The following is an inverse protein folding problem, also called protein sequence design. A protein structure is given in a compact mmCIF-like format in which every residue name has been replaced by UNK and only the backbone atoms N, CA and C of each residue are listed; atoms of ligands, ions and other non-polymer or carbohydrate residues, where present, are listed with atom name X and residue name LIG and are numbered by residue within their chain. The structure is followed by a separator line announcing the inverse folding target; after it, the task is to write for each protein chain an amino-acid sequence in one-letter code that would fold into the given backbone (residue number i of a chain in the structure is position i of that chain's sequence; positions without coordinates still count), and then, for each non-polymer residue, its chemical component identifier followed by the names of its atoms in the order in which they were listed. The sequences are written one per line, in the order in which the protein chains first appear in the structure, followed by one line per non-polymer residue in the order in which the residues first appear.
data_IF_432862176529
#
_entry.id   IF_432862176529
#
_cell.length_a   1.000
_cell.length_b   1.000
_cell.length_c   1.000
_cell.angle_alpha   90.00
_cell.angle_beta   90.00
_cell.angle_gamma   90.00
#
_symmetry.space_group_name_H-M   'P 1'
#
loop_
_entity.id
_entity.type
_entity.pdbx_description
1 polymer ?
#
# COMPACT_ATOMS: atom_id res chain seq x y z
N UNK A 1 6.81 -10.65 2.66
CA UNK A 1 7.56 -9.92 2.09
C UNK A 1 8.32 -8.71 2.39
N UNK A 2 9.02 -7.75 3.32
CA UNK A 2 9.42 -6.50 3.64
C UNK A 2 10.65 -6.88 2.48
N UNK A 3 10.63 -5.26 1.92
CA UNK A 3 12.01 -5.58 0.78
C UNK A 3 12.15 -3.84 0.49
N UNK A 4 13.27 -3.69 0.26
CA UNK A 4 14.13 -2.49 -0.32
C UNK A 4 14.18 -2.61 -2.04
N UNK A 5 14.38 -1.55 -2.74
CA UNK A 5 13.91 -1.13 -4.16
C UNK A 5 14.87 -2.24 -4.65
N UNK A 6 16.09 -2.05 -4.00
CA UNK A 6 17.37 -2.41 -4.44
C UNK A 6 17.46 -4.01 -4.63
N UNK A 7 17.09 -4.68 -3.45
CA UNK A 7 16.81 -5.75 -2.57
C UNK A 7 15.50 -6.47 -3.72
N UNK A 8 14.36 -6.11 -4.01
CA UNK A 8 13.25 -6.56 -5.29
C UNK A 8 13.74 -6.37 -6.71
N UNK A 9 14.57 -5.51 -7.17
CA UNK A 9 15.25 -6.04 -7.89
C UNK A 9 16.01 -6.44 -8.43
N UNK A 10 17.04 -6.83 -7.71
CA UNK A 10 17.62 -7.92 -7.79
C UNK A 10 17.22 -9.33 -7.41
N UNK A 11 16.50 -9.64 -7.00
CA UNK A 11 16.19 -11.27 -6.36
C UNK A 11 14.26 -11.51 -6.83
N UNK A 12 14.19 -10.85 -8.40
CA UNK A 12 13.38 -11.32 -9.04
C UNK A 12 12.62 -12.76 -9.20
N UNK A 13 13.76 -13.67 -9.65
CA UNK A 13 14.06 -15.19 -9.46
C UNK A 13 13.58 -15.57 -7.95
N UNK A 14 13.82 -15.27 -6.89
CA UNK A 14 13.56 -15.82 -5.76
C UNK A 14 11.95 -15.42 -5.35
N UNK A 15 11.59 -14.05 -5.68
CA UNK A 15 10.01 -13.80 -5.77
C UNK A 15 8.56 -14.88 -6.48
N UNK A 16 9.28 -15.24 -7.48
CA UNK A 16 8.89 -16.36 -7.93
C UNK A 16 9.03 -17.61 -7.62
N UNK A 17 9.90 -18.07 -7.31
CA UNK A 17 10.42 -19.35 -6.60
C UNK A 17 9.41 -19.39 -5.30
N UNK A 18 9.07 -18.21 -4.64
CA UNK A 18 8.36 -18.23 -3.63
C UNK A 18 6.86 -17.96 -3.87
N UNK A 19 6.13 -17.58 -4.96
CA UNK A 19 5.07 -17.37 -5.01
C UNK A 19 4.45 -18.46 -5.81
N UNK A 20 5.74 -19.64 -6.44
CA UNK A 20 5.40 -21.20 -6.86
C UNK A 20 5.31 -21.92 -5.99
N UNK A 21 5.34 -21.16 -4.60
CA UNK A 21 5.12 -22.75 -3.37
C UNK A 21 4.14 -22.06 -2.09
N UNK A 22 3.44 -21.07 -2.75
CA UNK A 22 2.51 -19.75 -1.38
C UNK A 22 1.03 -19.59 -2.27
N UNK A 23 0.35 -19.96 -1.34
CA UNK A 23 -0.86 -19.11 -2.04
C UNK A 23 -1.25 -17.85 -1.88
N UNK A 24 -0.48 -17.16 -0.82
CA UNK A 24 -0.38 -15.58 -0.78
C UNK A 24 1.17 -15.31 -0.78
N UNK A 25 1.01 -14.26 -1.66
CA UNK A 25 2.46 -13.50 -1.62
C UNK A 25 1.89 -12.05 -1.31
N UNK A 26 2.31 -11.21 0.46
CA UNK A 26 2.35 -9.49 0.35
C UNK A 26 3.58 -9.32 0.58
N UNK A 27 4.33 -8.36 -0.81
CA UNK A 27 5.51 -7.62 -0.74
C UNK A 27 5.24 -6.17 -0.25
N UNK A 28 6.23 -5.20 0.73
CA UNK A 28 5.43 -4.53 1.28
C UNK A 28 7.22 -3.36 0.87
N UNK A 29 7.19 -2.25 -0.33
CA UNK A 29 8.59 -1.78 -0.09
C UNK A 29 8.72 -1.03 0.77
N UNK A 30 9.71 -0.76 1.25
CA UNK A 30 9.92 -0.38 2.68
C UNK A 30 10.94 0.73 2.27
N UNK A 31 11.14 1.84 0.81
CA UNK A 31 12.13 3.19 0.78
C UNK A 31 11.28 3.40 -0.14
N UNK A 32 9.91 2.94 -0.71
CA UNK A 32 9.48 3.46 -1.97
C UNK A 32 9.53 5.37 -2.14
N UNK A 33 9.62 6.07 -1.07
CA UNK A 33 10.55 7.52 -0.75
C UNK A 33 11.70 7.64 -1.92
N UNK A 34 12.49 6.96 -1.95
CA UNK A 34 13.86 6.98 -2.53
C UNK A 34 13.64 6.60 -3.93
N UNK A 35 12.46 6.54 -4.74
CA UNK A 35 12.21 6.24 -5.79
C UNK A 35 12.53 7.03 -6.65
N UNK A 36 13.45 7.40 -7.48
CA UNK A 36 14.21 7.87 -9.06
C UNK A 36 12.85 7.85 -10.25
N UNK A 37 12.89 8.56 -11.26
CA UNK A 37 12.08 8.55 -12.59
C UNK A 37 12.81 7.11 -13.01
N UNK A 38 14.35 6.98 -12.82
CA UNK A 38 14.77 5.44 -13.32
C UNK A 38 14.17 4.60 -12.43
N UNK A 39 14.32 4.55 -11.37
CA UNK A 39 13.52 3.53 -10.44
C UNK A 39 12.35 3.10 -10.60
N UNK A 40 11.47 3.91 -11.21
CA UNK A 40 9.68 3.36 -11.96
C UNK A 40 9.52 3.28 -13.41
N UNK A 41 10.77 3.13 -13.57
CA UNK A 41 11.02 2.56 -15.42
C UNK A 41 11.50 1.17 -14.95
N UNK A 42 12.29 1.04 -13.74
CA UNK A 42 12.88 -0.04 -13.40
C UNK A 42 11.73 -1.48 -12.91
N UNK A 43 10.60 -0.58 -11.81
CA UNK A 43 9.44 -0.93 -11.23
C UNK A 43 8.70 -1.63 -12.63
N UNK A 44 8.30 -0.89 -13.07
CA UNK A 44 7.40 -1.19 -14.69
C UNK A 44 8.34 -2.40 -15.34
N UNK A 45 9.69 -2.15 -15.57
CA UNK A 45 9.24 -3.83 -16.53
C UNK A 45 9.79 -5.10 -15.28
N UNK A 46 10.08 -4.74 -14.11
CA UNK A 46 9.67 -5.90 -12.90
C UNK A 46 8.39 -6.02 -13.12
N UNK A 47 7.51 -5.32 -13.13
CA UNK A 47 6.18 -5.53 -12.51
C UNK A 47 5.58 -6.90 -13.90
N UNK A 48 6.14 -5.88 -15.02
CA UNK A 48 6.09 -6.66 -16.35
C UNK A 48 6.53 -8.71 -16.49
N UNK A 49 7.93 -8.87 -15.95
CA UNK A 49 8.42 -9.77 -16.00
C UNK A 49 7.21 -10.73 -14.91
N UNK A 50 7.11 -10.07 -13.37
CA UNK A 50 6.46 -10.66 -12.29
C UNK A 50 5.38 -11.48 -13.21
N UNK A 51 4.51 -10.26 -13.93
CA UNK A 51 3.10 -10.38 -14.47
C UNK A 51 3.19 -11.71 -15.41
N UNK A 52 4.15 -11.92 -16.69
CA UNK A 52 4.20 -12.96 -17.08
C UNK A 52 4.21 -14.18 -16.39
N UNK A 53 5.16 -14.25 -15.01
CA UNK A 53 5.21 -15.58 -14.46
C UNK A 53 4.11 -15.86 -13.47
N UNK A 54 3.43 -14.82 -13.33
CA UNK A 54 2.10 -14.90 -12.35
C UNK A 54 1.27 -15.90 -13.72
N UNK A 55 1.07 -15.24 -14.72
CA UNK A 55 0.39 -15.80 -15.82
C UNK A 55 0.86 -17.11 -15.64
N UNK A 56 1.90 -17.09 -15.99
CA UNK A 56 2.34 -18.85 -16.44
C UNK A 56 1.83 -20.03 -14.85
N UNK A 57 2.15 -19.26 -14.38
CA UNK A 57 1.61 -20.15 -13.07
C UNK A 57 -0.44 -20.40 -13.29
N UNK A 58 -1.09 -19.44 -13.58
CA UNK A 58 -2.29 -19.75 -13.73
C UNK A 58 -2.81 -20.62 -14.91
N UNK A 59 -1.79 -20.38 -15.94
CA UNK A 59 -1.99 -21.62 -16.83
C UNK A 59 -1.93 -23.27 -16.81
N UNK A 60 -0.42 -23.51 -15.94
CA UNK A 60 -0.35 -24.44 -15.25
C UNK A 60 -1.23 -25.03 -13.90
N UNK A 61 -2.59 -24.26 -13.85
CA UNK A 61 -3.99 -24.50 -12.66
C UNK A 61 -2.76 -24.11 -11.17
N UNK A 62 -2.03 -23.13 -11.36
CA UNK A 62 -1.79 -22.83 -9.76
C UNK A 62 -2.72 -21.15 -9.91
N UNK A 63 -3.01 -20.73 -8.61
CA UNK A 63 -3.38 -19.14 -8.41
C UNK A 63 -3.17 -18.87 -7.21
N UNK A 64 -2.08 -18.44 -7.19
CA UNK A 64 -1.10 -17.35 -6.16
C UNK A 64 -1.96 -15.99 -6.31
N UNK A 65 -1.80 -15.82 -4.88
CA UNK A 65 -2.24 -13.75 -5.22
C UNK A 65 -1.03 -13.10 -4.74
N UNK A 66 -1.11 -12.35 -5.47
CA UNK A 66 0.47 -11.22 -5.37
C UNK A 66 -0.59 -10.04 -4.97
N UNK A 67 -0.54 -9.16 -3.95
CA UNK A 67 -0.75 -8.10 -3.78
C UNK A 67 -0.62 -7.12 -4.89
N UNK A 68 0.76 -6.83 -4.93
CA UNK A 68 0.75 -5.53 -6.42
C UNK A 68 0.00 -6.16 -7.59
N UNK A 69 -0.23 -6.78 -7.86
CA UNK A 69 -1.29 -7.05 -9.20
C UNK A 69 -2.14 -8.04 -8.90
N UNK A 70 -2.33 -9.09 -8.69
CA UNK A 70 -3.83 -9.80 -9.14
C UNK A 70 -5.16 -9.23 -7.47
N UNK A 71 -4.45 -8.47 -6.45
CA UNK A 71 -5.78 -8.04 -5.51
C UNK A 71 -6.38 -7.11 -5.82
N UNK A 72 -5.90 -6.72 -7.26
CA UNK A 72 -6.53 -5.35 -7.67
C UNK A 72 -7.58 -5.89 -8.74
N UNK A 73 -7.36 -6.79 -9.30
CA UNK A 73 -8.34 -7.37 -10.53
C UNK A 73 -9.78 -7.44 -10.43
N UNK A 74 -10.27 -8.15 -9.44
CA UNK A 74 -12.06 -7.74 -8.72
C UNK A 74 -12.30 -6.42 -8.24
N UNK A 75 -11.57 -5.65 -8.08
CA UNK A 75 -12.11 -4.35 -7.63
C UNK A 75 -13.11 -3.31 -8.66
N UNK A 76 -14.13 -2.90 -7.60
CA UNK A 76 -14.90 -1.89 -8.55
C UNK A 76 -14.89 -0.88 -7.88
N UNK A 77 -13.82 -0.91 -6.60
CA UNK A 77 -14.02 0.73 -5.86
C UNK A 77 -12.65 0.65 -4.77
N UNK A 78 -12.15 1.69 -4.19
CA UNK A 78 -11.00 2.05 -3.78
C UNK A 78 -11.29 1.06 -2.24
N UNK A 79 -9.88 0.41 -2.13
CA UNK A 79 -9.79 -0.71 -1.78
C UNK A 79 -8.98 0.11 -0.20
N UNK A 80 -9.04 1.16 0.81
CA UNK A 80 -8.33 1.75 1.94
C UNK A 80 -8.55 0.57 3.18
N UNK A 81 -7.34 1.13 3.63
CA UNK A 81 -6.81 0.39 5.20
C UNK A 81 -8.01 1.17 6.34
N UNK A 82 -9.06 2.36 5.87
CA UNK A 82 -9.56 2.75 6.86
C UNK A 82 -9.09 3.55 8.17
N UNK A 83 -8.21 3.45 7.71
CA UNK A 83 -7.58 4.25 9.29
C UNK A 83 -7.79 5.92 9.70
N UNK A 84 -8.32 5.88 10.68
CA UNK A 84 -8.91 7.24 10.88
C UNK A 84 -10.50 7.67 10.52
N UNK A 85 -11.09 6.41 9.90
CA UNK A 85 -12.17 6.48 9.37
C UNK A 85 -13.22 5.63 9.84
N UNK A 86 -12.44 4.31 9.32
CA UNK A 86 -13.66 3.14 10.00
C UNK A 86 -13.18 2.25 11.16
N UNK A 87 -11.96 2.10 11.72
CA UNK A 87 -10.53 1.51 12.52
C UNK A 87 -10.08 3.28 13.34
N UNK A 88 -9.52 2.46 14.70
CA UNK A 88 -8.59 3.04 15.57
C UNK A 88 -7.91 2.15 15.83
N UNK A 89 -6.74 2.14 16.30
CA UNK A 89 -5.57 1.76 17.79
C UNK A 89 -5.83 1.86 18.95
N UNK A 90 -6.19 1.43 19.99
CA UNK A 90 -5.79 1.36 20.94
C UNK A 90 -4.36 0.88 21.62
N UNK A 91 -3.01 1.57 21.99
CA UNK A 91 -2.15 1.02 22.04
C UNK A 91 -2.09 0.32 23.70
N UNK A 92 -0.56 -0.11 24.21
CA UNK A 92 -0.42 -0.68 25.60
C UNK A 92 -0.21 0.39 25.97
N UNK A 93 0.02 1.80 25.75
CA UNK A 93 0.28 2.79 26.71
C UNK A 93 -1.48 2.95 27.29
N UNK A 94 -2.19 2.70 26.86
CA UNK A 94 -3.78 3.38 27.28
C UNK A 94 -3.97 4.42 25.70
N UNK A 95 -3.68 4.70 25.10
CA UNK A 95 -3.89 5.62 24.11
C UNK A 95 -4.48 5.48 22.98
N UNK A 96 -5.17 6.55 22.22
CA UNK A 96 -5.93 6.03 20.66
C UNK A 96 -4.98 6.78 19.69
N UNK A 97 -5.01 5.69 18.60
CA UNK A 97 -4.00 6.12 17.61
C UNK A 97 -4.49 5.88 16.34
N UNK A 98 -4.77 6.66 15.18
CA UNK A 98 -5.12 6.45 13.75
C UNK A 98 -4.74 5.54 13.48
N UNK A 99 -3.44 4.60 13.12
CA UNK A 99 -2.93 3.19 13.01
C UNK A 99 -1.55 2.98 13.89
N UNK A 100 -1.47 1.43 13.97
CA UNK A 100 -0.11 1.42 14.51
C UNK A 100 0.94 2.51 14.30
N UNK A 101 1.35 2.45 13.40
CA UNK A 101 2.63 3.29 12.78
C UNK A 101 2.27 4.82 13.46
N UNK A 102 1.38 5.36 13.78
CA UNK A 102 2.01 6.70 14.62
C UNK A 102 2.08 5.95 16.16
N UNK A 103 1.75 5.06 16.84
CA UNK A 103 2.00 4.80 17.91
C UNK A 103 3.81 3.79 18.00
N UNK A 104 4.37 3.53 16.91
CA UNK A 104 5.42 2.94 16.50
C UNK A 104 6.49 3.91 16.07
N UNK A 105 6.27 5.32 15.57
CA UNK A 105 6.90 6.18 15.35
C UNK A 105 7.06 7.31 16.71
N UNK A 106 8.55 7.87 16.45
CA UNK A 106 8.87 9.01 17.51
C UNK A 106 8.05 10.03 17.74
N UNK A 107 7.36 10.68 16.67
CA UNK A 107 6.10 11.54 16.43
C UNK A 107 5.29 11.02 17.40
N UNK A 108 4.71 10.07 18.16
CA UNK A 108 3.90 10.14 19.48
C UNK A 108 2.24 10.61 19.16
N UNK A 109 1.55 10.88 17.61
CA UNK A 109 0.28 11.86 17.46
C UNK A 109 -0.32 10.48 18.18
N UNK A 110 -1.22 10.41 19.34
CA UNK A 110 -2.43 10.16 19.38
C UNK A 110 -3.24 10.92 19.37
N UNK A 111 -4.97 10.07 19.41
CA UNK A 111 -5.68 11.00 19.45
C UNK A 111 -6.66 11.16 20.32
N UNK A 112 -6.20 10.54 21.57
CA UNK A 112 -6.90 10.56 22.84
C UNK A 112 -6.80 9.14 23.48
N UNK A 113 -7.04 9.43 24.73
CA UNK A 113 -6.67 8.19 26.07
C UNK A 113 -8.07 7.20 26.30
N UNK A 114 -8.27 6.40 26.83
CA UNK A 114 -8.83 5.17 27.02
C UNK A 114 -9.95 6.59 28.47
N UNK A 115 -8.72 7.01 29.06
CA UNK A 115 -9.94 7.82 29.97
C UNK A 115 -10.50 8.90 29.36
N UNK A 116 -9.94 9.56 28.58
CA UNK A 116 -11.28 10.86 28.47
C UNK A 116 -12.05 10.45 27.16
N UNK A 117 -11.73 9.30 26.41
CA UNK A 117 -12.84 8.78 26.06
C UNK A 117 -11.94 9.03 23.99
N UNK A 118 -12.91 9.17 23.11
CA UNK A 118 -12.20 9.26 21.40
C UNK A 118 -12.95 11.00 21.04
N UNK A 119 -11.59 11.62 20.56
CA UNK A 119 -11.38 13.05 20.25
C UNK A 119 -10.90 13.12 18.80
N UNK A 120 -11.35 12.45 17.31
CA UNK A 120 -10.81 12.68 16.85
C UNK A 120 -11.00 13.41 15.84
N UNK A 121 -9.97 14.86 16.04
CA UNK A 121 -10.20 15.72 15.24
C UNK A 121 -10.18 15.93 14.20
N UNK A 122 -11.21 16.68 13.08
CA UNK A 122 -11.37 16.90 12.01
C UNK A 122 -11.62 15.16 10.96
N UNK A 123 -12.17 14.56 11.74
CA UNK A 123 -12.25 13.00 10.77
C UNK A 123 -12.82 12.92 9.61
N UNK A 124 -13.25 13.68 9.12
CA UNK A 124 -13.37 14.26 7.57
C UNK A 124 -11.45 14.13 6.99
N UNK A 125 -11.07 14.34 7.50
CA UNK A 125 -9.48 14.08 6.62
C UNK A 125 -9.10 12.95 6.38
N UNK A 126 -9.26 11.69 7.08
CA UNK A 126 -9.12 10.26 7.31
C UNK A 126 -10.13 9.78 6.50
N UNK A 127 -11.21 10.60 5.73
CA UNK A 127 -12.54 10.07 4.92
C UNK A 127 -11.59 9.91 3.38
N UNK A 128 -12.35 8.81 2.03
CA UNK A 128 -11.50 9.06 0.88
C UNK A 128 -12.22 9.95 -0.13
N UNK A 129 -13.79 10.61 0.56
CA UNK A 129 -13.93 11.82 -0.19
C UNK A 129 -13.49 12.48 -0.30
N UNK A 130 -12.94 13.34 0.69
CA UNK A 130 -12.81 14.33 1.20
C UNK A 130 -11.11 14.41 0.86
N UNK A 131 -10.59 13.71 0.18
CA UNK A 131 -8.93 13.08 -0.49
C UNK A 131 -8.63 13.95 -1.81
N UNK A 132 -8.39 14.91 -1.43
CA UNK A 132 -8.51 15.90 -3.25
C UNK A 132 -7.83 15.16 -4.36
N UNK A 133 -6.85 14.01 -4.20
CA UNK A 133 -6.56 13.36 -5.55
C UNK A 133 -7.06 12.07 -5.16
N UNK A 134 -7.25 11.80 -4.24
CA UNK A 134 -7.75 9.83 -3.90
C UNK A 134 -8.87 9.68 -4.64
N UNK A 135 -10.30 10.46 -4.26
CA UNK A 135 -11.31 10.35 -4.31
C UNK A 135 -12.08 10.32 -5.58
N UNK A 136 -11.13 10.24 -7.01
CA UNK A 136 -11.65 9.83 -8.21
C UNK A 136 -10.28 9.08 -8.82
N UNK A 137 -9.53 8.28 -8.33
CA UNK A 137 -8.50 7.68 -8.47
C UNK A 137 -9.06 6.21 -8.23
N UNK A 138 -8.13 5.46 -9.96
CA UNK A 138 -9.01 4.31 -9.87
C UNK A 138 -7.48 3.04 -9.74
N UNK A 139 -6.58 3.82 -8.77
CA UNK A 139 -5.73 2.86 -8.16
C UNK A 139 -6.42 2.08 -7.25
N UNK A 140 -7.63 1.23 -7.02
CA UNK A 140 -8.20 0.65 -6.26
C UNK A 140 -7.79 0.09 -5.07
N UNK A 141 -6.38 -0.55 -5.25
CA UNK A 141 -5.70 -1.42 -4.18
C UNK A 141 -4.68 -0.38 -3.24
N UNK A 142 -4.73 1.00 -3.76
CA UNK A 142 -3.89 2.03 -2.99
C UNK A 142 -4.28 2.08 -1.86
N UNK A 143 -3.34 1.53 -0.39
CA UNK A 143 -4.08 2.17 0.73
C UNK A 143 -3.86 3.11 1.11
N UNK A 144 -3.89 4.29 0.12
CA UNK A 144 -4.21 5.62 0.81
C UNK A 144 -3.11 5.61 2.19
N UNK A 145 -1.86 4.81 2.41
CA UNK A 145 -1.25 5.17 3.78
C UNK A 145 -1.46 6.39 4.54
N UNK A 146 -2.06 6.51 5.33
CA UNK A 146 -2.37 8.48 6.48
C UNK A 146 -0.66 8.92 7.62
N UNK A 147 -0.03 7.38 7.54
CA UNK A 147 1.07 7.71 8.33
C UNK A 147 2.12 8.11 6.97
N UNK A 148 1.93 7.45 6.38
CA UNK A 148 3.53 7.83 4.86
C UNK A 148 2.89 9.16 4.17
N UNK A 149 1.53 9.45 4.17
CA UNK A 149 0.95 10.54 3.63
C UNK A 149 1.72 11.50 4.89
N UNK A 150 1.66 11.33 5.84
CA UNK A 150 1.80 12.28 6.92
C UNK A 150 3.07 12.30 7.04
N UNK A 151 3.95 11.41 6.87
CA UNK A 151 5.54 11.56 6.75
C UNK A 151 5.83 11.98 5.73
N UNK A 152 5.69 11.68 4.69
CA UNK A 152 6.20 12.63 3.48
C UNK A 152 5.55 14.12 2.96
N UNK A 153 4.33 14.25 2.98
CA UNK A 153 3.45 15.28 2.85
C UNK A 153 3.14 16.12 3.61
N UNK A 154 3.40 16.45 4.87
CA UNK A 154 2.92 16.48 5.99
C UNK A 154 1.08 16.75 6.31
N UNK A 155 0.61 15.93 5.23
CA UNK A 155 -0.80 15.85 5.34
C UNK A 155 -1.50 14.13 5.34
N UNK A 156 -2.69 14.28 6.34
CA UNK A 156 -2.59 12.85 6.46
C UNK A 156 -3.78 12.40 5.15
N UNK A 157 -4.41 13.18 4.58
CA UNK A 157 -4.76 12.74 2.88
C UNK A 157 -4.25 13.31 1.34
N UNK A 158 -3.08 13.46 1.31
CA UNK A 158 -2.65 13.99 0.37
C UNK A 158 -1.24 13.20 0.11
N UNK A 159 -1.28 11.77 -0.76
CA UNK A 159 -0.64 10.99 -1.08
C UNK A 159 1.19 11.55 -1.74
N UNK A 160 2.12 11.24 -1.45
CA UNK A 160 3.49 11.78 -1.89
C UNK A 160 3.44 11.11 -3.66
N UNK A 161 4.06 11.83 -4.40
CA UNK A 161 4.55 11.23 -6.28
C UNK A 161 4.81 10.17 -6.26
N UNK A 162 5.39 9.82 -5.22
CA UNK A 162 6.53 8.31 -5.49
C UNK A 162 4.82 6.96 -5.22
N UNK A 163 4.19 7.64 -3.99
CA UNK A 163 2.83 6.74 -4.04
C UNK A 163 2.23 6.56 -5.10
N UNK A 164 1.91 7.54 -5.60
CA UNK A 164 1.04 7.59 -6.72
C UNK A 164 1.57 7.07 -8.12
N UNK A 165 2.81 7.24 -8.61
CA UNK A 165 3.18 6.54 -9.47
C UNK A 165 3.63 5.35 -9.16
N UNK A 166 3.95 4.44 -8.23
CA UNK A 166 3.71 2.97 -7.84
C UNK A 166 2.32 2.33 -7.83
N UNK A 167 1.62 3.20 -7.67
CA UNK A 167 0.33 2.62 -7.32
C UNK A 167 -0.64 2.59 -8.47
N UNK A 168 -0.32 3.33 -9.65
CA UNK A 168 -0.47 3.45 -10.77
C UNK A 168 0.28 2.66 -11.77
N UNK A 169 1.38 2.68 -11.67
CA UNK A 169 2.19 1.21 -12.53
C UNK A 169 1.73 -0.22 -12.10
N UNK A 170 1.66 -0.31 -10.58
CA UNK A 170 0.94 -1.40 -10.64
C UNK A 170 -1.23 -1.42 -11.13
N UNK A 171 -1.15 -0.41 -11.11
CA UNK A 171 -3.13 -0.75 -11.51
C UNK A 171 -2.80 -1.06 -13.10
N UNK A 172 -2.15 -0.74 -13.84
CA UNK A 172 -1.55 -0.66 -15.58
C UNK A 172 -1.21 -2.42 -15.57
N UNK A 173 -0.36 -2.56 -14.80
CA UNK A 173 -0.08 -4.18 -14.87
C UNK A 173 -0.80 -5.37 -14.88
N UNK A 174 -1.80 -4.73 -14.03
CA UNK A 174 -3.21 -5.50 -13.03
C UNK A 174 -3.93 -5.88 -14.55
N UNK A 175 -4.35 -4.54 -15.05
CA UNK A 175 -4.79 -4.91 -15.98
C UNK A 175 -4.59 -5.41 -17.28
N UNK A 176 -2.98 -5.95 -17.31
CA UNK A 176 -2.45 -6.40 -18.57
C UNK A 176 -2.90 -7.70 -18.40
N UNK A 177 -2.49 -8.42 -16.94
CA UNK A 177 -3.15 -9.87 -16.50
C UNK A 177 -4.17 -10.11 -16.71
N UNK A 178 -5.47 -9.73 -16.88
CA UNK A 178 -6.82 -9.98 -17.56
C UNK A 178 -7.04 -9.91 -18.44
#
# INVERSE_FOLDING_TARGET
LRIDKDSLFAQSSLIVTILNKVARLNIVITDLERFSNADFDAYKLWLQDIDKSVASLYVDGKSPQLNLLTDRMMLDGMNNCGAGDTCLTLAPDGNFYVCPAFYLSEDGYSVESLHNGLDVRNPQLYRLDHAPICRHCDAYQCKRCIWLNRKLTLEVNTPSHEQCVVAHLERNESRNLM
#
